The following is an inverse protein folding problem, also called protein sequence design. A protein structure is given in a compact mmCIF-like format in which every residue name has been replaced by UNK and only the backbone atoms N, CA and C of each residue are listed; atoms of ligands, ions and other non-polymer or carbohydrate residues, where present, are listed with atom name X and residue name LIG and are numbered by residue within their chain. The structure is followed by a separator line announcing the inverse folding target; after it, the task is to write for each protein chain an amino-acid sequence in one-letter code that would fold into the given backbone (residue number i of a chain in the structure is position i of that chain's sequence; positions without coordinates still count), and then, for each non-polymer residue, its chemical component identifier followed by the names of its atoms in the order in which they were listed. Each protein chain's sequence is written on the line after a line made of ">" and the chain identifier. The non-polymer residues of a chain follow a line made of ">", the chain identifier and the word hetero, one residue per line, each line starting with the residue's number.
data_IF_675501703888
#
_entry.id   IF_675501703888
#
_cell.length_a   1.000
_cell.length_b   1.000
_cell.length_c   1.000
_cell.angle_alpha   90.00
_cell.angle_beta   90.00
_cell.angle_gamma   90.00
#
_symmetry.space_group_name_H-M   'P 1'
#
loop_
_entity.id
_entity.type
_entity.pdbx_description
1 polymer ?
#
# COMPACT_ATOMS: atom_id res chain seq x y z
N UNK A 1 1.22 -59.03 1.91
CA UNK A 1 1.30 -59.72 0.59
C UNK A 1 2.38 -59.74 -0.35
N UNK A 2 3.03 -60.90 -0.08
CA UNK A 2 4.62 -60.64 -0.90
C UNK A 2 4.79 -60.79 -2.33
N UNK A 3 5.94 -59.29 -2.58
CA UNK A 3 5.90 -59.08 -4.44
C UNK A 3 6.36 -60.28 -4.85
N UNK A 4 6.49 -61.84 -5.01
CA UNK A 4 6.47 -62.56 -5.68
C UNK A 4 5.42 -63.49 -6.44
N UNK A 5 4.52 -63.34 -5.94
CA UNK A 5 3.18 -63.21 -6.95
C UNK A 5 2.63 -62.72 -8.01
N UNK A 6 3.26 -61.30 -8.30
CA UNK A 6 2.65 -60.53 -9.24
C UNK A 6 3.17 -60.98 -10.80
N UNK A 7 2.14 -61.31 -11.98
CA UNK A 7 2.05 -61.50 -13.03
C UNK A 7 3.49 -60.48 -13.63
N UNK A 8 3.90 -61.35 -14.79
CA UNK A 8 5.01 -60.41 -15.53
C UNK A 8 4.45 -58.83 -16.24
N UNK A 9 3.19 -58.63 -16.52
CA UNK A 9 2.60 -57.79 -16.81
C UNK A 9 2.25 -56.72 -15.67
N UNK A 10 1.76 -57.36 -14.83
CA UNK A 10 1.43 -56.69 -13.35
C UNK A 10 3.10 -55.67 -13.34
N UNK A 11 4.13 -56.28 -13.24
CA UNK A 11 5.37 -55.87 -12.79
C UNK A 11 5.80 -54.47 -14.04
N UNK A 12 5.52 -54.88 -15.12
CA UNK A 12 5.59 -53.93 -15.97
C UNK A 12 4.69 -52.65 -16.12
N UNK A 13 3.63 -52.92 -15.63
CA UNK A 13 2.60 -51.98 -15.39
C UNK A 13 3.11 -50.82 -14.32
N UNK A 14 3.28 -51.60 -13.20
CA UNK A 14 3.65 -51.18 -11.83
C UNK A 14 5.46 -50.14 -12.07
N UNK A 15 6.30 -50.62 -13.33
CA UNK A 15 7.08 -50.02 -13.70
C UNK A 15 7.10 -48.87 -14.27
N UNK A 16 5.86 -48.71 -15.30
CA UNK A 16 5.46 -47.78 -16.06
C UNK A 16 5.21 -46.58 -15.43
N UNK A 17 4.30 -46.55 -14.20
CA UNK A 17 3.43 -46.26 -13.25
C UNK A 17 4.41 -45.43 -12.60
N UNK A 18 6.05 -45.50 -12.61
CA UNK A 18 7.34 -45.31 -11.80
C UNK A 18 7.01 -45.95 -9.92
N UNK A 19 6.27 -46.88 -10.10
CA UNK A 19 5.80 -47.22 -8.65
C UNK A 19 7.25 -48.02 -8.07
N UNK A 20 8.13 -48.75 -8.84
CA UNK A 20 9.05 -49.51 -8.88
C UNK A 20 10.44 -48.97 -9.19
N UNK A 21 11.08 -49.31 -8.27
CA UNK A 21 12.67 -49.32 -8.74
C UNK A 21 13.41 -50.59 -9.97
N UNK A 22 14.47 -50.11 -10.27
CA UNK A 22 15.23 -51.32 -11.63
C UNK A 22 15.31 -52.33 -10.64
N UNK A 23 15.70 -52.43 -9.55
CA UNK A 23 15.80 -53.81 -8.42
C UNK A 23 14.35 -54.01 -7.70
N UNK A 24 13.11 -53.79 -8.54
CA UNK A 24 12.04 -54.50 -8.04
C UNK A 24 11.43 -54.10 -6.98
N UNK A 25 11.89 -53.08 -5.81
CA UNK A 25 10.89 -52.57 -4.68
C UNK A 25 10.23 -51.54 -5.03
N UNK A 26 9.48 -51.43 -3.94
CA UNK A 26 8.19 -50.21 -3.93
C UNK A 26 8.72 -49.07 -3.34
N UNK A 27 9.08 -48.01 -4.42
CA UNK A 27 9.58 -46.62 -4.03
C UNK A 27 8.63 -46.09 -3.62
N UNK A 28 8.35 -45.85 -2.42
CA UNK A 28 7.54 -44.83 -1.93
C UNK A 28 7.41 -43.56 -2.60
N UNK A 29 6.62 -43.72 -2.76
CA UNK A 29 5.98 -42.54 -4.14
C UNK A 29 6.46 -41.22 -3.68
N UNK A 30 7.50 -40.63 -4.64
CA UNK A 30 8.16 -39.06 -3.93
C UNK A 30 6.89 -38.75 -3.34
N UNK A 31 6.93 -37.57 -2.27
CA UNK A 31 5.50 -36.65 -1.65
C UNK A 31 5.47 -35.92 -3.03
N UNK A 32 4.57 -36.29 -3.54
CA UNK A 32 4.25 -35.31 -4.97
C UNK A 32 4.80 -33.63 -4.50
N UNK A 33 6.05 -32.96 -4.99
CA UNK A 33 5.99 -31.89 -4.84
C UNK A 33 5.12 -30.80 -4.01
N UNK A 34 5.20 -30.64 -3.03
CA UNK A 34 3.87 -30.04 -2.61
C UNK A 34 3.54 -28.86 -3.31
N UNK A 35 2.91 -28.69 -4.46
CA UNK A 35 2.09 -27.68 -5.31
C UNK A 35 2.42 -26.36 -4.04
N UNK A 36 3.58 -25.88 -4.68
CA UNK A 36 4.37 -24.71 -4.03
C UNK A 36 3.08 -23.89 -3.19
N UNK A 37 2.26 -24.24 -2.02
CA UNK A 37 1.30 -23.51 -1.54
C UNK A 37 1.27 -22.19 -1.70
N UNK A 38 0.40 -21.57 -2.72
CA UNK A 38 -0.11 -20.42 -2.84
C UNK A 38 0.97 -19.51 -2.09
N UNK A 39 2.45 -18.78 -2.88
CA UNK A 39 2.96 -17.69 -2.46
C UNK A 39 1.69 -16.37 -2.27
N UNK A 40 1.24 -16.42 -0.79
CA UNK A 40 0.74 -15.41 -0.50
C UNK A 40 1.28 -14.17 -1.23
N UNK A 41 0.20 -13.35 -2.03
CA UNK A 41 0.99 -12.55 -3.26
C UNK A 41 0.78 -11.27 -1.92
N UNK A 42 2.01 -10.71 -1.13
CA UNK A 42 2.13 -9.78 -0.33
C UNK A 42 1.73 -8.85 -1.15
N UNK A 43 0.88 -7.75 -1.02
CA UNK A 43 0.45 -6.44 -1.83
C UNK A 43 1.90 -5.60 -1.72
N UNK A 44 2.55 -6.00 -2.98
CA UNK A 44 3.53 -4.97 -2.87
C UNK A 44 3.62 -3.61 -2.88
N UNK A 45 4.39 -2.31 -2.70
CA UNK A 45 4.34 -1.11 -1.86
C UNK A 45 4.02 -0.66 -3.73
N UNK A 46 4.32 -0.94 -4.61
CA UNK A 46 3.32 -0.44 -6.03
C UNK A 46 2.10 -0.84 -6.58
N UNK A 47 1.60 -2.08 -5.85
CA UNK A 47 0.34 -1.94 -5.51
C UNK A 47 -0.26 -1.17 -4.41
N UNK A 48 -0.15 -1.14 -3.51
CA UNK A 48 -0.69 -0.41 -2.53
C UNK A 48 -0.95 0.95 -3.08
N UNK A 49 0.01 1.71 -3.48
CA UNK A 49 0.24 3.01 -4.18
C UNK A 49 -0.83 3.18 -5.38
N UNK A 50 -1.17 1.97 -6.11
CA UNK A 50 -2.27 1.83 -7.00
C UNK A 50 -3.36 1.97 -6.53
N UNK A 51 -3.77 0.94 -5.45
CA UNK A 51 -5.01 1.24 -4.28
C UNK A 51 -5.28 2.76 -3.99
N UNK A 52 -4.10 3.65 -3.64
CA UNK A 52 -4.41 4.23 -2.60
C UNK A 52 -5.16 5.28 -3.67
N UNK A 53 -4.73 4.95 -5.07
CA UNK A 53 -5.03 6.49 -6.47
C UNK A 53 -6.34 6.25 -6.57
N UNK A 54 -6.55 4.69 -6.62
CA UNK A 54 -8.21 4.22 -6.93
C UNK A 54 -9.06 4.89 -5.87
N UNK A 55 -8.88 4.88 -4.98
CA UNK A 55 -9.78 4.97 -3.57
C UNK A 55 -9.73 6.60 -3.90
N UNK A 56 -8.26 7.46 -4.01
CA UNK A 56 -8.24 8.91 -4.26
C UNK A 56 -9.09 9.48 -5.26
N UNK A 57 -9.95 8.65 -6.33
CA UNK A 57 -10.49 9.45 -7.40
C UNK A 57 -11.95 9.06 -6.36
N UNK A 58 -12.56 8.51 -5.88
CA UNK A 58 -13.57 8.04 -4.82
C UNK A 58 -13.95 9.74 -4.48
N UNK A 59 -12.89 10.26 -3.99
CA UNK A 59 -12.73 11.76 -3.17
C UNK A 59 -13.08 12.56 -3.81
N UNK A 60 -13.92 13.08 -3.97
CA UNK A 60 -14.72 14.65 -4.57
C UNK A 60 -13.03 15.63 -4.09
N UNK A 61 -12.39 15.62 -4.43
CA UNK A 61 -11.01 16.75 -4.70
C UNK A 61 -12.03 17.99 -5.59
N UNK A 62 -11.28 19.23 -4.82
CA UNK A 62 -12.33 20.61 -4.61
C UNK A 62 -11.78 21.04 -6.23
N UNK A 63 -12.45 21.98 -7.15
CA UNK A 63 -11.89 22.64 -8.25
C UNK A 63 -11.16 23.17 -7.80
N UNK A 64 -9.99 23.55 -9.04
CA UNK A 64 -8.85 24.28 -8.46
C UNK A 64 -9.52 25.97 -8.63
N UNK A 65 -10.36 26.39 -8.93
CA UNK A 65 -11.12 27.43 -8.59
C UNK A 65 -11.53 27.83 -7.59
N UNK A 66 -11.56 26.94 -6.89
CA UNK A 66 -13.01 27.09 -5.52
C UNK A 66 -12.19 27.40 -4.76
N UNK A 67 -10.62 26.54 -4.48
CA UNK A 67 -9.71 26.46 -3.50
C UNK A 67 -9.08 27.52 -3.72
N UNK A 68 -8.71 28.73 -5.02
CA UNK A 68 -8.25 29.92 -5.10
C UNK A 68 -8.98 30.96 -4.46
N UNK A 69 -10.69 30.73 -4.62
CA UNK A 69 -10.89 32.10 -4.09
C UNK A 69 -11.21 31.47 -2.88
N UNK A 70 -11.68 30.80 -2.19
CA UNK A 70 -10.92 30.91 -0.36
C UNK A 70 -9.53 31.11 0.03
N UNK A 71 -8.73 30.38 -0.67
CA UNK A 71 -6.87 31.14 -0.17
C UNK A 71 -7.45 32.74 -0.67
N UNK A 72 -7.90 33.31 -1.43
CA UNK A 72 -7.88 34.22 -1.72
C UNK A 72 -8.84 35.41 -0.38
N UNK A 73 -9.53 35.10 0.20
CA UNK A 73 -10.47 35.47 1.00
C UNK A 73 -9.85 35.41 2.67
N UNK A 74 -9.34 34.25 2.58
CA UNK A 74 -8.44 34.10 3.81
C UNK A 74 -6.80 35.15 3.71
N UNK A 75 -6.68 34.98 2.29
CA UNK A 75 -5.18 35.99 2.34
C UNK A 75 -5.82 37.58 2.89
N UNK A 76 -6.52 37.63 2.30
CA UNK A 76 -7.59 39.25 1.74
C UNK A 76 -7.61 39.61 3.79
N UNK A 77 -8.55 38.52 4.56
CA UNK A 77 -8.61 38.68 5.84
C UNK A 77 -7.73 39.09 6.74
N UNK A 78 -7.09 38.28 6.41
CA UNK A 78 -4.97 37.89 7.42
C UNK A 78 -4.18 39.63 6.95
N UNK A 79 -4.60 40.03 5.95
CA UNK A 79 -4.22 41.49 5.31
C UNK A 79 -4.52 42.40 6.09
N UNK A 80 -6.09 42.52 6.05
CA UNK A 80 -6.54 43.39 6.49
C UNK A 80 -6.75 43.57 8.13
N UNK A 81 -6.50 42.31 8.74
CA UNK A 81 -6.18 42.11 10.45
C UNK A 81 -4.49 42.97 10.85
N UNK A 82 -3.65 42.18 10.27
CA UNK A 82 -2.00 42.89 9.80
C UNK A 82 -1.60 44.10 9.96
N UNK A 83 -2.45 44.49 8.57
CA UNK A 83 -2.62 46.16 8.56
C UNK A 83 -3.34 46.87 9.88
N UNK A 84 -4.12 45.99 10.29
CA UNK A 84 -5.00 46.88 11.46
C UNK A 84 -4.50 46.88 12.73
N UNK A 85 -3.98 45.92 12.90
CA UNK A 85 -3.10 45.59 14.63
C UNK A 85 -1.38 46.58 13.87
N UNK A 86 -0.95 46.89 12.80
CA UNK A 86 0.33 47.54 12.99
C UNK A 86 -0.33 48.48 12.54
N UNK A 87 -0.98 49.40 12.39
CA UNK A 87 -1.49 50.72 12.31
C UNK A 87 -1.93 50.98 13.96
N UNK A 88 -2.27 49.96 14.41
CA UNK A 88 -2.50 50.41 16.42
C UNK A 88 -1.71 50.07 16.94
N UNK A 89 -0.44 49.27 16.86
CA UNK A 89 0.47 49.59 17.56
C UNK A 89 1.51 50.72 17.40
N UNK A 90 1.51 51.42 15.50
CA UNK A 90 2.33 52.71 15.28
C UNK A 90 1.76 53.97 16.03
N UNK A 91 0.79 53.80 16.24
CA UNK A 91 -0.49 54.53 16.95
C UNK A 91 -0.05 54.75 18.09
N UNK A 92 -0.29 53.54 19.07
CA UNK A 92 0.48 53.33 20.49
C UNK A 92 1.84 54.25 20.72
N UNK A 93 2.84 53.35 19.59
CA UNK A 93 4.39 53.69 19.80
C UNK A 93 4.49 55.39 19.78
N UNK A 94 3.80 55.97 18.38
CA UNK A 94 3.37 57.62 18.61
C UNK A 94 3.07 58.38 19.55
N UNK A 95 1.41 57.84 20.85
CA UNK A 95 1.13 58.27 21.37
C UNK A 95 1.87 57.93 22.84
N UNK A 96 2.37 56.71 22.79
CA UNK A 96 3.20 56.28 24.59
C UNK A 96 4.41 57.34 24.33
N UNK A 97 4.90 57.80 23.18
CA UNK A 97 6.59 58.37 23.12
C UNK A 97 6.11 59.74 23.43
N UNK A 98 4.74 60.56 23.22
CA UNK A 98 4.00 61.69 23.45
C UNK A 98 4.55 61.74 25.14
N UNK A 99 3.15 60.68 25.50
CA UNK A 99 2.84 60.67 27.01
C UNK A 99 4.39 60.82 27.96
N UNK A 100 5.43 59.49 27.21
CA UNK A 100 6.41 59.78 28.18
C UNK A 100 7.35 60.60 28.47
N UNK A 101 7.43 61.13 27.30
CA UNK A 101 7.96 62.89 27.29
C UNK A 101 8.34 63.77 28.15
N UNK A 102 6.98 63.98 29.20
CA UNK A 102 6.96 65.12 30.26
C UNK A 102 7.85 64.27 31.17
#
# INVERSE_FOLDING_TARGET
>A
MSSQDLNREQKRALKRMGALNEQGNPVRAQPQARTKGHDEERIGPVQYVREVNDEMKKVAWPKNAEVRRYSLIVLFTVVVITAYIGVLDAAFGVFSGWLYKE
#
